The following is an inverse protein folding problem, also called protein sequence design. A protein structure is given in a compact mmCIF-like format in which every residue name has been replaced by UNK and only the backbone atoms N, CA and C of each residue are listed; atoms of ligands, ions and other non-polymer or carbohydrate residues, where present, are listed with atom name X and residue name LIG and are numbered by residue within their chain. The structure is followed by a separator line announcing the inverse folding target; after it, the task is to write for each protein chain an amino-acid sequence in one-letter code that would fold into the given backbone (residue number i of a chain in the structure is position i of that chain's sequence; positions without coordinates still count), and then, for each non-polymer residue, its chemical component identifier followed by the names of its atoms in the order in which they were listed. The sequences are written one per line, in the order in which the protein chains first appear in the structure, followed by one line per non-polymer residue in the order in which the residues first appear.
data_IF_692963864715
#
_entry.id   IF_692963864715
#
_cell.length_a   1.000
_cell.length_b   1.000
_cell.length_c   1.000
_cell.angle_alpha   90.00
_cell.angle_beta   90.00
_cell.angle_gamma   90.00
#
_symmetry.space_group_name_H-M   'P 1'
#
loop_
_entity.id
_entity.type
_entity.pdbx_description
1 polymer ?
#
# COMPACT_ATOMS: atom_id res chain seq x y z
N UNK A 1 4.09 -0.16 -20.04
CA UNK A 1 3.56 0.68 -18.98
C UNK A 1 2.43 0.50 -18.53
N UNK A 2 2.95 -0.10 -17.77
CA UNK A 2 1.26 -0.68 -16.00
C UNK A 2 1.39 0.63 -15.12
N UNK A 3 2.68 1.22 -14.97
CA UNK A 3 2.98 1.35 -13.60
C UNK A 3 1.75 2.69 -13.38
N UNK A 4 0.97 3.36 -14.41
CA UNK A 4 -0.40 4.49 -14.11
C UNK A 4 -1.70 3.44 -13.60
N UNK A 5 -1.30 2.03 -14.33
CA UNK A 5 -2.68 1.79 -13.65
C UNK A 5 -3.09 1.25 -11.97
N UNK A 6 -1.89 0.80 -11.89
CA UNK A 6 -1.49 0.23 -10.47
C UNK A 6 -1.84 1.52 -9.59
N UNK A 7 -1.35 2.56 -9.65
CA UNK A 7 -1.36 4.12 -9.16
C UNK A 7 -3.41 4.45 -8.51
N UNK A 8 -3.85 3.93 -9.99
CA UNK A 8 -5.21 4.51 -10.11
C UNK A 8 -6.18 3.57 -9.20
N UNK A 9 -5.94 2.10 -9.25
CA UNK A 9 -6.61 1.20 -8.08
C UNK A 9 -6.29 1.42 -6.90
N UNK A 10 -4.56 1.99 -6.01
CA UNK A 10 -4.79 2.09 -5.27
C UNK A 10 -5.18 3.57 -4.53
N UNK A 11 -5.71 4.40 -5.56
CA UNK A 11 -6.18 5.86 -5.25
C UNK A 11 -7.76 5.30 -5.56
N UNK A 12 -7.92 4.28 -5.96
CA UNK A 12 -9.73 4.36 -5.90
C UNK A 12 -9.91 3.31 -4.41
N UNK A 13 -9.03 2.44 -4.08
CA UNK A 13 -9.32 1.71 -2.95
C UNK A 13 -9.19 2.53 -1.69
N UNK A 14 -8.14 3.52 -1.79
CA UNK A 14 -8.36 4.64 -0.71
C UNK A 14 -9.50 5.65 -0.96
N UNK A 15 -10.05 6.09 -1.93
CA UNK A 15 -11.30 7.01 -2.05
C UNK A 15 -12.31 5.63 -1.35
N UNK A 16 -12.61 4.69 -1.90
CA UNK A 16 -13.57 3.59 -1.02
C UNK A 16 -13.49 3.28 0.55
N UNK A 17 -12.21 3.47 1.38
CA UNK A 17 -11.65 2.62 2.28
C UNK A 17 -11.06 3.67 3.17
N UNK A 18 -10.63 4.91 2.80
CA UNK A 18 -9.74 5.75 3.06
C UNK A 18 -8.21 5.65 3.91
N UNK A 19 -7.87 4.28 3.57
CA UNK A 19 -6.66 3.70 3.78
C UNK A 19 -6.60 2.77 2.62
N UNK A 20 -5.14 2.41 2.66
CA UNK A 20 -5.05 1.03 1.94
C UNK A 20 -4.21 0.20 2.77
N UNK A 21 -4.69 -1.39 2.97
CA UNK A 21 -3.62 -2.10 3.27
C UNK A 21 -2.60 -2.78 2.76
N UNK A 22 -1.22 -2.83 3.60
CA UNK A 22 0.10 -3.40 3.15
C UNK A 22 0.19 -4.65 3.56
N UNK A 23 0.49 -5.70 2.58
CA UNK A 23 1.09 -6.98 3.48
C UNK A 23 2.65 -7.48 2.81
N UNK A 24 3.13 -7.43 3.22
CA UNK A 24 4.28 -7.59 2.97
C UNK A 24 4.71 -9.24 2.91
N UNK A 25 3.96 -9.94 3.35
CA UNK A 25 4.64 -11.66 3.52
C UNK A 25 5.04 -12.48 2.67
N UNK A 26 4.36 -12.20 1.35
CA UNK A 26 4.34 -12.47 0.42
C UNK A 26 5.02 -12.44 -0.85
N UNK A 27 5.83 -11.14 -1.02
CA UNK A 27 6.57 -10.67 -1.32
C UNK A 27 7.22 -11.07 -2.21
N UNK A 28 8.19 -12.33 -2.06
CA UNK A 28 8.84 -13.07 -2.56
C UNK A 28 8.21 -14.68 -3.10
N UNK A 29 6.85 -14.61 -2.78
CA UNK A 29 6.15 -16.02 -3.17
C UNK A 29 6.54 -16.06 -4.67
N UNK A 30 6.81 -17.54 -4.77
CA UNK A 30 6.99 -18.32 -6.41
C UNK A 30 8.75 -18.10 -6.17
N UNK A 31 9.33 -16.76 -5.52
CA UNK A 31 11.07 -17.27 -6.19
C UNK A 31 11.56 -18.07 -6.14
N UNK A 32 12.40 -18.63 -7.16
CA UNK A 32 12.90 -20.28 -7.48
C UNK A 32 14.85 -19.80 -6.96
N UNK A 33 15.36 -18.44 -7.33
CA UNK A 33 16.26 -17.65 -6.97
C UNK A 33 16.13 -16.79 -6.52
N UNK A 34 17.65 -16.27 -5.51
CA UNK A 34 18.53 -15.59 -5.21
C UNK A 34 18.01 -14.15 -5.68
N UNK A 35 18.03 -14.36 -6.77
CA UNK A 35 17.89 -13.24 -8.07
C UNK A 35 16.44 -12.52 -8.24
N UNK A 36 15.87 -13.42 -8.26
CA UNK A 36 14.20 -13.59 -8.50
C UNK A 36 13.94 -12.82 -7.12
N UNK A 37 14.23 -13.15 -5.83
CA UNK A 37 13.49 -12.92 -4.28
C UNK A 37 13.94 -11.38 -4.35
N UNK A 38 15.02 -10.88 -4.88
CA UNK A 38 15.75 -9.71 -4.63
C UNK A 38 14.57 -8.74 -5.59
N UNK A 39 14.77 -9.23 -6.79
CA UNK A 39 14.10 -8.58 -8.14
C UNK A 39 12.39 -8.15 -7.40
N UNK A 40 12.01 -9.09 -6.79
CA UNK A 40 10.34 -8.94 -6.51
C UNK A 40 10.54 -7.85 -5.33
N UNK A 41 11.45 -7.57 -4.27
CA UNK A 41 11.76 -6.99 -3.00
C UNK A 41 12.23 -5.42 -3.84
N UNK A 42 12.75 -5.01 -4.70
CA UNK A 42 12.41 -4.04 -5.46
C UNK A 42 11.48 -3.39 -6.31
N UNK A 43 11.02 -4.28 -7.18
CA UNK A 43 9.54 -3.67 -7.41
C UNK A 43 8.71 -3.84 -6.15
N UNK A 44 8.48 -4.03 -4.96
CA UNK A 44 7.61 -3.85 -3.96
C UNK A 44 8.39 -2.27 -3.56
N UNK A 45 9.64 -2.12 -3.07
CA UNK A 45 10.02 -0.94 -2.99
C UNK A 45 9.93 0.17 -4.01
N UNK A 46 9.87 -0.18 -5.26
CA UNK A 46 9.37 0.96 -6.29
C UNK A 46 7.88 1.14 -6.03
N UNK A 47 6.68 0.33 -5.61
CA UNK A 47 5.66 0.72 -5.75
C UNK A 47 5.46 1.35 -4.64
N UNK A 48 6.14 1.47 -2.98
CA UNK A 48 6.18 2.01 -1.64
C UNK A 48 6.44 3.51 -2.32
N UNK A 49 7.51 3.73 -3.01
CA UNK A 49 8.44 4.85 -3.75
C UNK A 49 7.23 6.02 -4.04
N UNK A 50 6.66 5.21 -4.84
CA UNK A 50 5.48 5.61 -5.89
C UNK A 50 4.27 5.85 -4.99
N UNK A 51 3.80 5.65 -4.32
CA UNK A 51 2.97 5.95 -3.18
C UNK A 51 3.31 6.93 -2.30
N UNK A 52 4.57 7.13 -1.93
CA UNK A 52 5.07 8.04 -1.19
C UNK A 52 4.90 9.55 -1.84
N UNK A 53 5.43 9.34 -3.01
CA UNK A 53 5.34 10.76 -4.08
C UNK A 53 4.40 11.27 -4.25
N UNK A 54 3.11 10.40 -4.02
CA UNK A 54 1.58 10.51 -4.30
C UNK A 54 1.09 10.77 -3.42
N UNK A 55 1.74 10.86 -2.01
CA UNK A 55 1.33 12.05 -0.93
C UNK A 55 0.36 10.81 0.52
N UNK A 56 0.97 9.32 0.09
CA UNK A 56 0.66 8.66 1.30
C UNK A 56 1.94 8.31 2.29
N UNK A 57 1.17 8.22 3.29
CA UNK A 57 2.27 8.08 4.59
C UNK A 57 1.69 6.58 5.26
N UNK A 58 2.81 5.93 6.37
CA UNK A 58 1.59 4.86 6.95
C UNK A 58 1.17 5.64 8.43
N UNK A 59 0.08 4.83 8.56
CA UNK A 59 -0.66 5.12 9.85
C UNK A 59 -0.05 5.34 11.06
N UNK A 60 0.99 4.00 10.99
CA UNK A 60 1.56 3.94 12.19
C UNK A 60 2.59 2.80 11.69
N UNK A 61 3.57 2.51 12.84
CA UNK A 61 4.74 1.59 12.28
C UNK A 61 4.19 0.02 11.97
N UNK A 62 4.86 -0.52 10.67
CA UNK A 62 5.02 -1.64 10.51
C UNK A 62 4.80 -2.91 11.47
N UNK A 63 3.75 -3.84 11.95
CA UNK A 63 3.94 -4.67 12.54
C UNK A 63 3.48 -5.94 11.65
N UNK A 64 4.42 -6.83 12.19
CA UNK A 64 4.32 -8.23 11.14
C UNK A 64 4.53 -8.10 9.73
N UNK A 65 4.57 -7.60 9.14
CA UNK A 65 4.39 -7.40 7.68
C UNK A 65 3.49 -6.96 7.34
N UNK A 66 2.67 -5.87 8.12
CA UNK A 66 1.30 -5.40 7.98
C UNK A 66 1.47 -4.00 8.40
N UNK A 67 0.56 -3.10 7.23
CA UNK A 67 0.28 -1.94 7.57
C UNK A 67 -0.70 -1.26 7.51
N UNK A 68 -1.37 0.15 7.58
CA UNK A 68 -2.46 1.13 6.61
C UNK A 68 -1.72 2.45 6.32
N UNK A 69 -1.61 2.25 5.07
CA UNK A 69 -1.12 3.30 4.39
C UNK A 69 -2.37 4.27 4.13
N UNK A 70 -2.62 5.77 4.48
CA UNK A 70 -3.10 6.86 4.69
C UNK A 70 -3.02 8.23 3.90
N UNK A 71 -3.27 8.84 3.43
CA UNK A 71 -3.05 10.33 2.76
C UNK A 71 -3.53 10.99 3.64
N UNK A 72 -1.90 12.08 4.65
CA UNK A 72 -2.43 12.50 6.02
C UNK A 72 -3.03 14.16 5.72
N UNK A 73 -3.99 14.56 6.45
CA UNK A 73 -4.95 16.04 5.99
C UNK A 73 -6.09 15.82 4.98
N UNK A 74 -6.36 14.41 4.60
CA UNK A 74 -7.32 13.88 3.34
C UNK A 74 -8.58 13.38 4.49
N UNK A 75 -9.33 13.81 4.67
CA UNK A 75 -10.76 12.91 5.27
C UNK A 75 -10.71 12.04 4.40
N UNK A 76 -10.83 10.47 5.37
CA UNK A 76 -11.33 9.13 5.28
C UNK A 76 -12.50 8.94 4.74
N UNK A 77 -12.99 9.04 3.46
CA UNK A 77 -14.18 8.77 3.04
C UNK A 77 -15.03 7.92 3.73
N UNK A 78 -14.35 6.99 4.61
CA UNK A 78 -15.26 5.86 5.35
C UNK A 78 -15.09 6.58 6.87
N UNK A 79 -14.86 7.66 7.23
CA UNK A 79 -14.80 7.92 8.86
C UNK A 79 -16.23 7.96 9.09
N UNK A 80 -17.35 7.67 8.52
CA UNK A 80 -18.92 7.96 9.03
C UNK A 80 -19.64 6.56 9.23
N UNK A 81 -18.87 5.24 9.14
CA UNK A 81 -19.05 4.14 9.43
C UNK A 81 -18.61 3.41 10.71
N UNK A 82 -17.72 4.05 11.59
CA UNK A 82 -17.49 3.28 13.09
C UNK A 82 -17.72 4.38 13.77
N UNK A 83 -19.00 4.76 14.35
CA UNK A 83 -19.76 5.39 15.29
C UNK A 83 -20.60 4.76 15.59
N UNK A 84 -20.74 3.21 15.23
CA UNK A 84 -22.29 2.80 15.72
C UNK A 84 -21.99 1.49 16.07
N UNK A 85 -21.30 1.26 17.10
CA UNK A 85 -20.92 0.02 17.91
C UNK A 85 -20.80 0.51 19.90
#
# INVERSE_FOLDING_TARGET
MVEGQWLRDCMEEWRDYGHLILRAKWTMDGATTLAEAAARFRERADELDELARSGFELERPISDDYAFIVRPGEESPMRLVEEDE
#
